data_IF_106051213475
#
_entry.id   IF_106051213475
#
_cell.length_a   1.000
_cell.length_b   1.000
_cell.length_c   1.000
_cell.angle_alpha   90.00
_cell.angle_beta   90.00
_cell.angle_gamma   90.00
#
_symmetry.space_group_name_H-M   'P 1'
#
loop_
_entity.id
_entity.type
_entity.pdbx_description
1 polymer ?
#
# COMPACT_ATOMS: atom_id res chain seq x y z
N UNK A 1 32.32 -34.74 -24.58
CA UNK A 1 31.19 -35.04 -23.80
C UNK A 1 31.72 -35.05 -22.22
N UNK A 2 32.58 -35.65 -21.57
CA UNK A 2 32.80 -35.80 -20.23
C UNK A 2 33.94 -34.17 -20.21
N UNK A 3 34.40 -33.88 -20.78
CA UNK A 3 35.10 -32.68 -20.59
C UNK A 3 34.35 -31.28 -19.84
N UNK A 4 32.95 -31.55 -20.70
CA UNK A 4 31.97 -30.26 -20.40
C UNK A 4 31.40 -30.94 -18.95
N UNK A 5 31.01 -31.81 -18.62
CA UNK A 5 30.23 -32.46 -17.64
C UNK A 5 31.47 -31.82 -16.37
N UNK A 6 32.72 -32.27 -16.49
CA UNK A 6 33.83 -32.32 -15.83
C UNK A 6 33.64 -30.33 -15.00
N UNK A 7 33.49 -29.56 -15.91
CA UNK A 7 33.93 -28.06 -15.98
C UNK A 7 32.43 -27.95 -15.33
N UNK A 8 31.42 -28.49 -15.63
CA UNK A 8 29.53 -28.10 -14.73
C UNK A 8 29.79 -28.30 -13.44
N UNK A 9 30.34 -29.52 -13.43
CA UNK A 9 30.27 -30.37 -11.89
C UNK A 9 31.69 -29.41 -10.99
N UNK A 10 32.60 -28.88 -11.51
CA UNK A 10 33.91 -28.79 -11.05
C UNK A 10 33.44 -27.47 -9.49
N UNK A 11 32.53 -26.82 -9.57
CA UNK A 11 32.05 -25.61 -8.15
C UNK A 11 31.41 -25.86 -7.84
N UNK A 12 31.10 -27.33 -7.51
CA UNK A 12 29.77 -28.18 -6.66
C UNK A 12 28.63 -27.11 -6.77
N UNK A 13 28.18 -26.87 -7.94
CA UNK A 13 27.03 -26.01 -8.20
C UNK A 13 26.03 -27.02 -7.84
N UNK A 14 25.01 -26.58 -7.09
CA UNK A 14 23.69 -27.24 -6.89
C UNK A 14 23.08 -26.80 -8.00
N UNK A 15 22.81 -27.26 -8.95
CA UNK A 15 21.83 -27.07 -10.57
C UNK A 15 20.97 -27.62 -10.17
N UNK A 16 20.01 -26.94 -8.97
CA UNK A 16 18.98 -27.37 -8.47
C UNK A 16 17.21 -26.26 -8.95
N UNK A 17 16.58 -26.32 -9.92
CA UNK A 17 15.95 -25.40 -10.21
C UNK A 17 14.35 -26.19 -9.20
N UNK A 18 13.08 -25.49 -8.37
CA UNK A 18 12.23 -25.51 -7.77
C UNK A 18 10.96 -26.23 -8.73
N UNK A 19 10.70 -27.07 -8.25
CA UNK A 19 9.62 -28.31 -9.13
C UNK A 19 8.39 -28.76 -8.33
N UNK A 20 7.53 -27.96 -8.35
CA UNK A 20 6.44 -27.80 -7.40
C UNK A 20 6.70 -27.27 -6.23
N UNK A 21 6.62 -28.73 -4.98
CA UNK A 21 6.96 -28.59 -3.77
C UNK A 21 8.88 -29.77 -3.57
N UNK A 22 8.79 -29.50 -4.52
CA UNK A 22 10.45 -30.29 -5.28
C UNK A 22 11.42 -29.39 -5.71
N UNK A 23 12.75 -30.20 -6.26
CA UNK A 23 13.56 -29.46 -6.96
C UNK A 23 14.04 -30.76 -8.27
N UNK A 24 13.85 -29.97 -9.16
CA UNK A 24 14.63 -30.85 -10.54
C UNK A 24 16.54 -30.21 -10.31
N UNK A 25 17.62 -32.00 -9.92
CA UNK A 25 18.60 -31.56 -10.11
C UNK A 25 19.19 -31.71 -11.47
N UNK A 26 19.81 -31.05 -12.22
CA UNK A 26 20.64 -31.41 -13.16
C UNK A 26 22.14 -31.33 -12.76
N UNK A 27 22.70 -32.73 -13.46
CA UNK A 27 24.09 -33.36 -12.95
C UNK A 27 24.76 -33.32 -14.54
N UNK A 28 23.77 -32.92 -15.20
CA UNK A 28 25.13 -32.80 -16.69
C UNK A 28 24.32 -31.79 -17.48
N UNK A 29 25.20 -30.70 -18.33
CA UNK A 29 24.66 -29.34 -18.70
C UNK A 29 23.89 -29.80 -19.62
N UNK A 30 23.65 -30.78 -20.49
CA UNK A 30 22.64 -30.90 -21.59
C UNK A 30 21.59 -31.39 -20.94
N UNK A 31 21.11 -31.63 -19.46
CA UNK A 31 19.75 -32.05 -18.92
C UNK A 31 19.27 -30.41 -18.99
N UNK A 32 19.95 -29.61 -18.38
CA UNK A 32 19.83 -28.22 -18.39
C UNK A 32 19.21 -27.44 -19.44
N UNK A 33 20.36 -27.45 -20.36
CA UNK A 33 20.18 -27.17 -22.08
C UNK A 33 18.67 -28.27 -22.59
N UNK A 34 18.30 -29.06 -22.52
CA UNK A 34 17.19 -29.81 -22.60
C UNK A 34 15.87 -29.46 -21.99
N UNK A 35 16.08 -29.10 -20.64
CA UNK A 35 14.79 -28.28 -19.75
C UNK A 35 14.69 -27.36 -20.19
N UNK A 36 15.80 -25.92 -20.09
CA UNK A 36 15.39 -24.63 -20.96
C UNK A 36 15.03 -24.77 -22.31
N UNK A 37 15.05 -25.89 -22.86
CA UNK A 37 14.32 -25.68 -24.58
C UNK A 37 12.96 -26.19 -24.50
N UNK A 38 12.75 -27.10 -23.65
CA UNK A 38 11.25 -27.68 -22.98
C UNK A 38 10.63 -25.99 -22.98
N UNK A 39 10.85 -25.41 -21.58
CA UNK A 39 10.43 -24.32 -20.99
C UNK A 39 10.32 -23.40 -22.46
N UNK A 40 11.14 -23.11 -22.84
CA UNK A 40 10.99 -22.06 -24.42
C UNK A 40 10.37 -22.16 -25.12
N UNK A 41 10.04 -23.79 -25.25
CA UNK A 41 8.66 -24.13 -26.18
C UNK A 41 7.35 -24.09 -25.39
N UNK A 42 7.09 -23.81 -24.34
CA UNK A 42 6.30 -24.26 -23.36
C UNK A 42 5.52 -22.46 -23.33
N UNK A 43 6.59 -21.70 -22.85
CA UNK A 43 6.39 -20.30 -23.17
C UNK A 43 6.26 -19.51 -24.55
N UNK A 44 6.79 -20.00 -25.36
CA UNK A 44 6.61 -19.97 -27.00
C UNK A 44 5.05 -19.91 -27.41
N UNK A 45 4.52 -20.81 -27.18
CA UNK A 45 3.40 -21.52 -27.57
C UNK A 45 2.64 -20.98 -26.52
N UNK A 46 2.76 -20.39 -25.08
CA UNK A 46 1.30 -19.37 -24.56
C UNK A 46 2.34 -17.70 -24.85
N UNK A 47 3.00 -17.58 -25.61
CA UNK A 47 3.02 -16.44 -25.79
C UNK A 47 1.91 -15.32 -26.41
N UNK A 48 1.24 -14.85 -24.99
CA UNK A 48 -0.25 -14.04 -24.85
C UNK A 48 0.08 -12.59 -23.85
N UNK A 49 0.06 -11.91 -24.22
CA UNK A 49 0.34 -10.77 -23.11
C UNK A 49 1.48 -10.94 -22.16
N UNK A 50 2.06 -11.14 -20.48
CA UNK A 50 3.19 -10.76 -20.14
C UNK A 50 3.88 -11.91 -19.92
N UNK A 51 2.99 -13.32 -20.55
CA UNK A 51 4.27 -14.20 -20.81
C UNK A 51 5.21 -14.73 -21.86
N UNK A 52 5.27 -13.61 -22.49
CA UNK A 52 6.07 -12.84 -23.56
C UNK A 52 7.75 -12.78 -22.56
N UNK A 53 7.41 -12.17 -21.49
CA UNK A 53 8.85 -11.96 -20.48
C UNK A 53 9.33 -12.88 -20.45
N UNK A 54 8.43 -14.20 -20.35
CA UNK A 54 9.19 -15.44 -19.50
C UNK A 54 9.56 -16.16 -20.93
N UNK A 55 8.92 -16.42 -21.51
CA UNK A 55 9.65 -16.91 -23.03
C UNK A 55 10.76 -16.12 -23.46
N UNK A 56 11.36 -14.81 -22.90
CA UNK A 56 12.49 -14.16 -23.35
C UNK A 56 13.07 -14.65 -22.33
N UNK A 57 13.24 -14.55 -21.11
CA UNK A 57 13.48 -15.15 -20.38
C UNK A 57 14.24 -16.49 -20.31
N UNK A 58 13.45 -17.74 -20.39
CA UNK A 58 13.93 -18.94 -20.51
C UNK A 58 14.81 -18.92 -21.71
N UNK A 59 14.12 -17.98 -22.85
CA UNK A 59 15.21 -17.93 -24.24
C UNK A 59 16.17 -17.55 -24.26
N UNK A 60 16.91 -16.76 -23.71
CA UNK A 60 18.03 -16.22 -23.28
C UNK A 60 18.85 -16.96 -22.63
N UNK A 61 18.59 -17.77 -21.70
CA UNK A 61 19.17 -18.49 -20.61
C UNK A 61 19.36 -19.88 -21.81
N UNK A 62 18.48 -20.34 -22.41
CA UNK A 62 18.54 -21.34 -23.49
C UNK A 62 19.76 -20.89 -24.62
N UNK A 63 19.65 -20.05 -25.03
CA UNK A 63 20.75 -19.22 -26.20
C UNK A 63 21.97 -19.17 -25.64
N UNK A 64 22.25 -18.70 -24.33
CA UNK A 64 23.50 -18.77 -23.97
C UNK A 64 24.20 -19.88 -23.43
N UNK A 65 23.81 -20.91 -23.01
CA UNK A 65 24.39 -21.98 -22.57
C UNK A 65 24.65 -22.82 -23.85
N UNK A 66 23.48 -22.48 -25.09
CA UNK A 66 23.68 -23.45 -26.36
C UNK A 66 24.71 -23.01 -27.16
N UNK A 67 25.03 -21.51 -26.80
CA UNK A 67 26.02 -20.88 -27.80
C UNK A 67 27.27 -21.26 -26.98
N UNK A 68 27.78 -21.19 -25.26
CA UNK A 68 28.83 -21.36 -25.22
C UNK A 68 29.06 -22.87 -24.98
N UNK A 69 28.57 -24.41 -25.25
CA UNK A 69 28.62 -25.50 -25.29
C UNK A 69 29.37 -25.36 -26.56
N UNK A 70 28.47 -24.57 -27.32
CA UNK A 70 29.51 -24.41 -29.22
C UNK A 70 30.40 -23.95 -29.00
N UNK A 71 30.69 -22.13 -28.45
CA UNK A 71 31.95 -22.29 -28.47
C UNK A 71 33.06 -23.15 -27.98
N UNK A 72 32.91 -23.15 -26.64
CA UNK A 72 33.92 -24.49 -26.05
C UNK A 72 34.05 -25.63 -26.76
N UNK A 73 32.86 -26.01 -27.28
CA UNK A 73 33.53 -26.72 -28.55
C UNK A 73 34.54 -27.28 -29.65
N UNK A 74 34.67 -25.25 -29.94
CA UNK A 74 35.07 -25.23 -30.81
C UNK A 74 37.04 -24.63 -30.49
N UNK A 75 36.31 -23.88 -29.21
CA UNK A 75 37.69 -23.30 -28.72
C UNK A 75 38.68 -23.82 -27.37
N UNK A 76 37.57 -24.88 -26.94
CA UNK A 76 38.64 -25.09 -25.52
C UNK A 76 38.59 -24.23 -24.40
N UNK A 77 38.28 -23.32 -24.35
CA UNK A 77 38.45 -22.17 -23.55
C UNK A 77 37.46 -22.71 -22.28
N UNK A 78 38.02 -22.87 -21.53
CA UNK A 78 37.64 -23.49 -19.87
C UNK A 78 37.16 -22.26 -19.08
N UNK A 79 37.71 -21.24 -18.94
CA UNK A 79 37.66 -19.99 -18.29
C UNK A 79 36.32 -19.18 -18.46
N UNK A 80 36.33 -18.71 -19.85
CA UNK A 80 34.89 -18.69 -20.33
C UNK A 80 33.45 -19.50 -20.33
N UNK A 81 33.41 -20.32 -20.42
CA UNK A 81 32.74 -21.79 -20.31
C UNK A 81 32.02 -21.11 -19.06
N UNK A 82 33.12 -21.71 -17.75
CA UNK A 82 33.10 -21.61 -16.33
C UNK A 82 32.36 -20.33 -16.18
N UNK A 83 32.47 -19.43 -16.68
CA UNK A 83 32.13 -17.59 -16.79
C UNK A 83 30.65 -17.56 -16.63
N UNK A 84 30.20 -18.25 -17.96
CA UNK A 84 29.09 -18.39 -18.46
C UNK A 84 28.13 -19.46 -17.75
N UNK A 85 28.35 -20.71 -17.11
CA UNK A 85 28.05 -21.42 -15.96
C UNK A 85 27.44 -20.36 -14.93
N UNK A 86 28.73 -19.83 -14.29
CA UNK A 86 28.39 -18.77 -13.40
C UNK A 86 27.33 -17.47 -13.27
N UNK A 87 27.70 -16.89 -14.55
CA UNK A 87 25.80 -16.44 -14.88
C UNK A 87 24.62 -17.14 -15.02
N UNK A 88 24.61 -18.03 -15.56
CA UNK A 88 23.37 -18.84 -16.03
C UNK A 88 23.03 -19.65 -14.22
N UNK A 89 23.81 -19.99 -13.79
CA UNK A 89 23.26 -20.36 -12.51
C UNK A 89 23.19 -19.09 -11.27
N UNK A 90 23.77 -18.00 -11.28
CA UNK A 90 23.41 -16.45 -10.76
C UNK A 90 21.74 -16.23 -11.14
N UNK A 91 21.40 -15.97 -12.08
CA UNK A 91 20.47 -15.75 -12.84
C UNK A 91 19.16 -16.87 -12.24
N UNK A 92 19.62 -18.22 -12.52
CA UNK A 92 18.73 -19.39 -12.27
C UNK A 92 18.29 -19.44 -10.43
N UNK A 93 19.35 -18.90 -9.87
CA UNK A 93 18.68 -19.03 -8.13
C UNK A 93 18.38 -17.50 -7.73
N UNK A 94 18.50 -16.59 -8.76
CA UNK A 94 18.16 -14.71 -7.97
C UNK A 94 16.96 -14.52 -8.72
N UNK A 95 16.06 -15.56 -9.60
CA UNK A 95 15.07 -15.08 -10.51
C UNK A 95 13.63 -15.81 -9.94
N UNK A 96 12.88 -15.02 -9.09
CA UNK A 96 11.70 -15.60 -8.48
C UNK A 96 10.89 -16.01 -9.62
N UNK A 97 10.89 -16.22 -11.44
CA UNK A 97 10.20 -16.61 -12.00
C UNK A 97 10.57 -17.72 -12.00
N UNK A 98 11.98 -18.40 -12.24
CA UNK A 98 12.18 -19.64 -12.37
C UNK A 98 11.15 -20.86 -11.34
N UNK A 99 10.80 -20.45 -10.36
CA UNK A 99 10.39 -20.98 -8.97
C UNK A 99 8.79 -21.23 -9.74
N UNK A 100 8.30 -21.07 -10.88
CA UNK A 100 7.42 -21.60 -11.61
C UNK A 100 8.27 -22.95 -13.02
N UNK A 101 8.29 -23.92 -12.77
CA UNK A 101 8.16 -24.44 -14.10
C UNK A 101 6.75 -24.85 -14.64
N UNK A 102 6.76 -24.43 -15.69
CA UNK A 102 5.45 -24.55 -16.34
C UNK A 102 4.53 -25.57 -16.60
N UNK A 103 5.56 -27.07 -16.59
CA UNK A 103 5.08 -27.99 -16.45
C UNK A 103 4.41 -28.46 -14.97
N UNK A 104 4.30 -28.05 -14.43
CA UNK A 104 4.05 -28.28 -12.80
C UNK A 104 2.51 -27.78 -12.88
N UNK A 105 1.91 -28.52 -11.80
CA UNK A 105 0.41 -28.26 -11.60
C UNK A 105 0.11 -26.56 -11.07
N UNK A 106 1.11 -26.34 -10.32
CA UNK A 106 1.39 -24.36 -10.11
C UNK A 106 1.74 -23.67 -11.06
N UNK A 107 2.55 -24.37 -12.19
CA UNK A 107 3.33 -23.27 -13.02
C UNK A 107 2.10 -23.45 -14.52
N UNK A 108 0.87 -24.44 -14.76
CA UNK A 108 -0.08 -24.49 -15.58
C UNK A 108 -1.41 -23.76 -14.85
N UNK A 109 -1.77 -23.35 -13.11
CA UNK A 109 -2.50 -22.85 -12.85
C UNK A 109 -2.02 -21.05 -13.02
N UNK A 110 -0.83 -20.94 -12.29
CA UNK A 110 -0.27 -19.21 -12.52
C UNK A 110 -0.52 -19.19 -14.14
N UNK A 111 0.08 -20.01 -15.42
CA UNK A 111 -0.60 -19.71 -16.69
C UNK A 111 -1.83 -19.95 -17.25
N UNK A 112 -2.46 -20.72 -16.65
CA UNK A 112 -4.13 -20.41 -16.77
C UNK A 112 -4.68 -19.20 -16.67
N UNK A 113 -3.81 -18.62 -15.16
CA UNK A 113 -4.70 -17.51 -14.50
C UNK A 113 -4.08 -16.11 -15.09
N UNK A 114 -3.32 -16.28 -15.90
CA UNK A 114 -2.76 -15.42 -17.06
C UNK A 114 -2.28 -14.04 -16.53
N UNK A 115 -1.62 -13.90 -15.69
CA UNK A 115 -1.05 -12.88 -14.67
C UNK A 115 -0.38 -11.65 -15.36
N UNK A 116 -1.10 -10.07 -15.13
CA UNK A 116 -0.46 -9.35 -15.90
C UNK A 116 0.85 -8.28 -15.33
N UNK A 117 1.14 -9.09 -14.22
CA UNK A 117 2.26 -8.41 -13.90
C UNK A 117 3.29 -9.54 -12.75
N UNK A 118 4.44 -9.19 -12.74
CA UNK A 118 5.02 -9.98 -11.54
C UNK A 118 4.52 -10.20 -10.34
N UNK A 119 3.77 -9.21 -10.09
CA UNK A 119 3.54 -9.29 -8.61
C UNK A 119 2.44 -10.00 -8.52
N UNK A 120 1.37 -9.71 -9.31
CA UNK A 120 0.09 -10.70 -10.22
C UNK A 120 0.38 -12.19 -9.54
N UNK A 121 1.39 -12.93 -10.51
CA UNK A 121 2.44 -13.52 -10.50
C UNK A 121 1.86 -14.46 -9.14
N UNK A 122 3.08 -13.90 -8.44
CA UNK A 122 3.47 -14.04 -7.12
C UNK A 122 2.58 -13.79 -6.18
N UNK A 123 1.04 -13.54 -6.25
CA UNK A 123 0.17 -13.79 -5.27
C UNK A 123 -0.33 -14.86 -5.64
N UNK A 124 -0.75 -15.11 -6.97
CA UNK A 124 -1.48 -16.42 -7.47
C UNK A 124 -0.48 -17.91 -6.80
N UNK A 125 0.34 -17.64 -7.16
CA UNK A 125 1.71 -18.65 -6.10
C UNK A 125 1.42 -18.49 -4.50
N UNK A 126 1.76 -17.11 -4.14
CA UNK A 126 1.25 -17.71 -2.58
C UNK A 126 -0.02 -18.19 -2.19
N UNK A 127 -1.30 -17.87 -3.12
CA UNK A 127 -2.59 -18.81 -2.54
C UNK A 127 -2.59 -19.84 -2.64
N UNK A 128 -1.85 -20.55 -4.08
CA UNK A 128 -2.08 -22.09 -3.91
C UNK A 128 -0.96 -22.83 -3.16
N UNK A 129 0.12 -21.93 -2.48
CA UNK A 129 1.16 -22.39 -1.43
C UNK A 129 0.71 -22.13 0.11
N UNK A 130 -0.85 -21.72 0.04
CA UNK A 130 -1.50 -21.61 1.38
C UNK A 130 -0.45 -20.35 2.21
N UNK A 131 -0.14 -19.40 1.84
CA UNK A 131 0.72 -18.26 1.86
C UNK A 131 0.28 -17.06 1.76
N UNK A 132 0.32 -15.38 2.72
CA UNK A 132 -0.48 -14.69 2.08
C UNK A 132 1.03 -13.34 2.67
N UNK A 133 1.40 -12.73 1.47
CA UNK A 133 2.27 -11.58 1.97
C UNK A 133 1.71 -10.56 2.37
N UNK A 134 1.53 -9.99 3.47
CA UNK A 134 0.87 -8.94 4.03
C UNK A 134 1.67 -7.67 3.59
N UNK A 135 3.25 -7.52 3.08
CA UNK A 135 4.19 -6.93 3.20
C UNK A 135 4.32 -6.49 1.76
N UNK A 136 3.33 -7.41 0.94
CA UNK A 136 3.35 -6.85 -0.83
C UNK A 136 1.80 -6.35 -1.10
N UNK A 137 0.99 -5.70 -0.18
CA UNK A 137 0.00 -5.51 -0.85
C UNK A 137 -0.37 -4.24 -1.40
N UNK A 138 -0.09 -4.64 -2.68
CA UNK A 138 -0.67 -3.52 -3.72
C UNK A 138 -1.82 -3.86 -4.45
N UNK A 139 -2.21 -3.13 -6.03
CA UNK A 139 -3.48 -3.09 -6.37
C UNK A 139 -3.33 -5.25 -7.16
N UNK A 140 -2.04 -4.81 -8.02
CA UNK A 140 -1.78 -6.03 -8.60
C UNK A 140 -1.34 -7.18 -7.54
N UNK A 141 -0.76 -7.64 -6.53
CA UNK A 141 -0.54 -8.53 -5.67
C UNK A 141 -1.81 -9.00 -4.92
N UNK A 142 -3.14 -8.17 -4.78
CA UNK A 142 -4.70 -8.27 -4.73
C UNK A 142 -5.46 -8.85 -5.71
N UNK A 143 -5.26 -8.31 -6.79
CA UNK A 143 -5.58 -8.76 -8.12
C UNK A 143 -5.61 -10.48 -8.27
N UNK A 144 -4.12 -10.56 -8.00
CA UNK A 144 -3.73 -12.13 -8.21
C UNK A 144 -4.62 -12.69 -7.16
N UNK A 145 -4.47 -12.42 -5.98
CA UNK A 145 -4.83 -13.47 -5.43
C UNK A 145 -6.29 -13.73 -5.00
N UNK A 146 -7.28 -12.68 -5.38
CA UNK A 146 -8.39 -12.70 -5.41
C UNK A 146 -9.08 -13.25 -6.68
N UNK A 147 -8.23 -12.88 -7.83
CA UNK A 147 -8.60 -14.15 -9.27
C UNK A 147 -8.61 -15.21 -8.84
N UNK A 148 -7.52 -15.76 -8.05
CA UNK A 148 -7.13 -17.32 -7.69
C UNK A 148 -7.85 -17.69 -6.78
N UNK A 149 -8.53 -16.92 -5.62
CA UNK A 149 -9.48 -17.24 -5.07
C UNK A 149 -11.01 -18.03 -5.54
N UNK A 150 -11.10 -16.87 -6.54
CA UNK A 150 -12.34 -17.06 -7.25
C UNK A 150 -12.51 -18.48 -8.29
N UNK A 151 -11.75 -18.78 -8.86
CA UNK A 151 -11.64 -19.55 -9.74
C UNK A 151 -11.20 -21.00 -9.01
N UNK A 152 -10.36 -21.28 -7.85
CA UNK A 152 -10.19 -22.20 -7.11
C UNK A 152 -11.77 -22.44 -6.17
N UNK A 153 -12.27 -21.40 -5.82
CA UNK A 153 -13.64 -21.88 -5.19
C UNK A 153 -15.17 -21.40 -5.87
N UNK A 154 -15.30 -21.69 -7.07
CA UNK A 154 -16.43 -21.55 -7.70
C UNK A 154 -17.59 -21.78 -7.07
N UNK A 155 -17.60 -22.58 -6.15
CA UNK A 155 -19.16 -23.02 -5.22
C UNK A 155 -19.53 -22.22 -4.28
N UNK A 156 -18.33 -21.17 -3.95
CA UNK A 156 -18.49 -20.67 -2.89
C UNK A 156 -19.22 -19.11 -4.06
N UNK A 157 -19.94 -19.42 -5.02
CA UNK A 157 -19.88 -17.98 -6.43
C UNK A 157 -21.43 -18.70 -6.82
N UNK A 158 -22.32 -19.22 -6.31
CA UNK A 158 -23.60 -20.02 -7.04
C UNK A 158 -23.96 -18.92 -8.28
N UNK A 159 -23.52 -18.15 -8.26
CA UNK A 159 -24.69 -17.46 -9.67
C UNK A 159 -23.57 -17.00 -10.34
N UNK A 160 -21.91 -17.18 -10.41
CA UNK A 160 -21.17 -16.86 -11.59
C UNK A 160 -20.35 -15.06 -10.59
N UNK A 161 -19.32 -15.58 -11.45
CA UNK A 161 -18.28 -13.94 -11.46
C UNK A 161 -19.49 -12.83 -12.05
N UNK A 162 -20.20 -12.79 -12.53
CA UNK A 162 -21.47 -11.53 -12.99
C UNK A 162 -21.83 -11.17 -11.48
N UNK A 163 -22.18 -12.42 -11.17
CA UNK A 163 -23.18 -11.72 -9.59
C UNK A 163 -22.02 -10.90 -8.62
N UNK A 164 -21.07 -11.73 -8.87
CA UNK A 164 -19.90 -10.50 -8.09
C UNK A 164 -19.58 -9.26 -8.63
N UNK A 165 -19.74 -9.08 -9.64
CA UNK A 165 -19.08 -7.65 -10.24
C UNK A 165 -20.82 -7.03 -9.90
N UNK A 166 -21.95 -7.72 -10.26
CA UNK A 166 -23.12 -6.46 -9.43
C UNK A 166 -23.25 -6.51 -8.68
N UNK A 167 -22.98 -7.65 -7.02
CA UNK A 167 -22.67 -7.04 -6.01
C UNK A 167 -22.00 -6.25 -5.82
N UNK A 168 -20.70 -6.28 -6.21
CA UNK A 168 -19.83 -5.45 -5.71
C UNK A 168 -19.82 -3.68 -6.42
N UNK A 169 -20.62 -3.76 -7.46
CA UNK A 169 -21.18 -2.50 -7.34
C UNK A 169 -22.50 -1.94 -6.77
N UNK A 170 -23.23 -2.77 -6.53
CA UNK A 170 -24.39 -2.46 -5.19
C UNK A 170 -24.23 -2.16 -4.05
N UNK A 171 -22.84 -2.62 -3.81
CA UNK A 171 -22.45 -2.53 -2.38
C UNK A 171 -21.07 -0.89 -2.32
N UNK A 172 -20.73 -0.49 -3.46
CA UNK A 172 -19.91 0.10 -3.68
C UNK A 172 -20.64 1.67 -4.03
N UNK A 173 -22.21 1.41 -4.39
CA UNK A 173 -22.86 2.18 -4.40
C UNK A 173 -23.80 2.54 -2.69
N UNK A 174 -24.21 1.46 -2.33
CA UNK A 174 -24.65 1.60 -1.10
C UNK A 174 -23.33 2.75 -0.41
N UNK A 175 -22.05 2.11 -0.60
CA UNK A 175 -21.15 3.04 0.58
C UNK A 175 -20.87 4.13 0.18
N UNK A 176 -21.32 4.41 -1.23
CA UNK A 176 -21.22 6.04 -1.73
C UNK A 176 -22.43 6.96 -1.44
N UNK A 177 -23.12 6.37 -1.22
CA UNK A 177 -24.40 6.54 -0.74
C UNK A 177 -24.48 7.03 0.78
N UNK A 178 -23.94 6.04 1.60
CA UNK A 178 -24.03 6.08 2.69
C UNK A 178 -22.91 7.29 3.21
N UNK A 179 -21.67 7.72 2.65
CA UNK A 179 -20.71 7.98 2.37
C UNK A 179 -21.34 10.06 2.86
N UNK A 180 -22.09 9.95 1.32
CA UNK A 180 -22.84 11.15 0.84
C UNK A 180 -23.53 11.85 1.90
N UNK A 181 -24.84 10.91 2.87
CA UNK A 181 -25.57 10.67 3.74
C UNK A 181 -24.56 11.32 4.90
N UNK A 182 -23.64 10.98 5.54
CA UNK A 182 -22.86 10.95 6.66
C UNK A 182 -22.12 12.70 6.33
N UNK A 183 -21.97 13.02 5.06
CA UNK A 183 -21.55 14.08 5.21
C UNK A 183 -22.29 15.16 4.76
N UNK A 184 -23.42 14.89 4.64
CA UNK A 184 -24.71 15.48 4.77
C UNK A 184 -24.94 16.12 6.27
N UNK A 185 -25.26 15.23 6.59
CA UNK A 185 -25.47 15.01 8.09
C UNK A 185 -24.60 15.67 9.22
N UNK A 186 -23.11 16.09 8.55
CA UNK A 186 -22.08 16.30 9.69
C UNK A 186 -22.08 17.77 9.54
N UNK A 187 -22.62 18.25 7.56
CA UNK A 187 -22.53 20.02 7.28
C UNK A 187 -23.73 20.78 8.09
N UNK A 188 -24.77 19.85 7.92
CA UNK A 188 -26.20 20.33 9.29
C UNK A 188 -25.77 20.82 10.37
N UNK A 189 -25.02 19.64 10.88
CA UNK A 189 -24.70 20.05 12.50
C UNK A 189 -23.54 21.17 12.68
N UNK A 190 -23.15 21.21 11.54
CA UNK A 190 -22.22 22.28 11.49
C UNK A 190 -22.42 23.91 11.11
N UNK A 191 -23.81 23.77 10.17
CA UNK A 191 -24.85 25.07 10.12
C UNK A 191 -25.63 25.20 11.74
N UNK A 192 -25.88 24.26 12.18
CA UNK A 192 -26.41 24.60 13.30
C UNK A 192 -25.77 24.95 14.51
N UNK A 193 -24.12 24.38 14.54
CA UNK A 193 -23.15 25.03 15.52
C UNK A 193 -23.47 26.65 14.91
N UNK A 194 -23.35 26.69 13.93
CA UNK A 194 -22.60 28.10 13.31
C UNK A 194 -23.81 28.90 13.97
N UNK A 195 -24.96 28.63 13.49
CA UNK A 195 -25.61 29.41 14.17
C UNK A 195 -26.51 29.91 15.50
N UNK A 196 -25.91 28.82 16.40
CA UNK A 196 -26.02 28.99 17.72
C UNK A 196 -25.17 29.55 18.16
N UNK A 197 -23.84 29.77 17.80
CA UNK A 197 -22.75 30.65 18.19
C UNK A 197 -23.04 32.14 17.65
N UNK A 198 -23.61 32.54 16.65
CA UNK A 198 -23.90 33.41 16.21
C UNK A 198 -25.34 34.18 17.15
N UNK A 199 -26.16 33.34 17.89
CA UNK A 199 -27.11 34.00 18.80
C UNK A 199 -26.73 34.49 20.22
N UNK A 200 -25.51 33.38 20.69
CA UNK A 200 -24.90 33.56 21.47
C UNK A 200 -24.30 34.91 21.87
N UNK A 201 -23.37 35.00 20.60
CA UNK A 201 -23.31 36.29 20.06
C UNK A 201 -23.61 37.56 20.63
N UNK A 202 -24.92 37.64 19.50
CA UNK A 202 -25.90 38.71 19.65
C UNK A 202 -26.12 38.88 21.13
N UNK A 203 -26.45 37.89 21.75
CA UNK A 203 -26.86 37.61 23.29
C UNK A 203 -26.26 38.35 24.32
N UNK A 204 -25.17 37.64 24.09
CA UNK A 204 -23.94 38.20 24.79
C UNK A 204 -23.12 40.12 24.52
N UNK A 205 -23.46 40.13 23.01
CA UNK A 205 -23.40 41.66 22.90
C UNK A 205 -24.40 42.50 23.63
N UNK A 206 -25.39 42.32 23.35
CA UNK A 206 -26.69 43.09 24.27
C UNK A 206 -26.49 42.80 25.32
N UNK A 207 -25.75 41.74 26.24
CA UNK A 207 -25.93 41.99 27.61
C UNK A 207 -24.88 42.97 28.08
N UNK A 208 -23.95 43.04 27.11
CA UNK A 208 -22.24 43.75 27.42
C UNK A 208 -22.88 44.97 27.30
N UNK A 209 -24.06 45.89 26.34
CA UNK A 209 -24.50 47.02 26.24
C UNK A 209 -25.31 47.46 27.29
N UNK A 210 -25.74 46.68 28.09
CA UNK A 210 -27.02 46.56 28.96
C UNK A 210 -25.91 47.06 30.42
N UNK A 211 -24.99 46.13 30.54
CA UNK A 211 -23.97 46.32 31.94
C UNK A 211 -22.96 47.32 31.73
N UNK A 212 -22.34 47.77 30.52
CA UNK A 212 -22.32 49.51 30.34
C UNK A 212 -23.04 50.68 30.66
N UNK A 213 -24.10 50.62 29.83
CA UNK A 213 -25.17 51.75 30.02
C UNK A 213 -25.47 51.56 31.51
N UNK A 214 -25.54 50.31 32.62
CA UNK A 214 -25.59 50.33 34.25
C UNK A 214 -24.74 51.12 34.40
N UNK A 215 -23.38 51.01 34.46
CA UNK A 215 -22.03 51.22 34.56
C UNK A 215 -22.56 53.17 34.40
N UNK A 216 -22.76 53.49 33.24
CA UNK A 216 -22.21 54.55 32.91
C UNK A 216 -23.34 55.63 33.50
N UNK A 217 -24.97 55.16 33.85
CA UNK A 217 -26.01 55.43 35.11
C UNK A 217 -25.24 55.63 35.87
N UNK A 218 -24.36 54.83 36.48
CA UNK A 218 -24.30 54.68 38.28
C UNK A 218 -22.94 55.88 38.06
N UNK A 219 -22.08 55.78 37.39
CA UNK A 219 -20.99 56.98 37.36
C UNK A 219 -21.75 58.44 37.22
N UNK A 220 -22.72 58.39 36.16
CA UNK A 220 -23.64 59.95 36.15
C UNK A 220 -24.46 60.41 37.34
N UNK A 221 -25.10 59.20 37.77
CA UNK A 221 -26.07 59.44 39.36
C UNK A 221 -24.90 59.81 40.30
N UNK A 222 -24.04 59.00 40.63
CA UNK A 222 -23.49 58.66 41.92
C UNK A 222 -22.27 60.16 42.10
N UNK A 223 -21.46 60.39 41.17
CA UNK A 223 -20.39 60.96 41.05
C UNK A 223 -20.66 62.35 41.70
N UNK A 224 -21.91 62.96 41.42
CA UNK A 224 -22.20 64.27 42.48
C UNK A 224 -22.58 63.95 43.91
N UNK A 225 -22.80 63.03 43.72
CA UNK A 225 -23.10 62.52 45.57
C UNK A 225 -21.70 62.28 46.26
N UNK A 226 -20.70 61.32 45.57
CA UNK A 226 -19.32 61.36 46.13
C UNK A 226 -18.52 62.33 46.38
N UNK A 227 -18.87 63.34 45.15
CA UNK A 227 -18.17 64.58 45.31
C UNK A 227 -18.63 65.80 46.52
N UNK A 228 -20.32 65.44 46.33
CA UNK A 228 -20.66 66.20 48.01
C UNK A 228 -20.84 65.39 49.22
N UNK A 229 -20.78 64.19 48.92
CA UNK A 229 -20.04 63.88 50.48
C UNK A 229 -18.16 63.78 50.99
N UNK A 230 -17.37 63.84 49.54
CA UNK A 230 -15.86 64.10 49.70
C UNK A 230 -15.92 65.76 50.44
N UNK A 231 -16.79 66.82 49.55
CA UNK A 231 -16.73 68.12 49.63
C UNK A 231 -17.07 68.06 51.31
N UNK A 232 -17.91 67.85 51.77
CA UNK A 232 -18.54 67.60 52.97
C UNK A 232 -17.59 66.93 54.63
N UNK A 233 -17.27 66.21 53.85
CA UNK A 233 -15.62 65.46 54.72
C UNK A 233 -14.68 66.23 55.08
N UNK A 234 -13.67 66.48 53.67
CA UNK A 234 -12.98 68.18 53.49
C UNK A 234 -13.42 69.11 54.35
N UNK A 235 -14.27 69.23 54.27
CA UNK A 235 -14.86 70.30 55.19
C UNK A 235 -15.16 70.22 56.83
N UNK A 236 -15.78 69.48 56.87
CA UNK A 236 -15.86 68.70 58.77
C UNK A 236 -14.10 68.58 59.03
N UNK A 237 -12.99 67.62 58.56
CA UNK A 237 -11.66 68.02 58.48
C UNK A 237 -11.20 69.75 58.81
N UNK A 238 -11.35 70.70 57.52
CA UNK A 238 -10.94 71.72 58.16
C UNK A 238 -11.17 72.31 59.66
N UNK A 239 -12.32 72.49 59.56
CA UNK A 239 -13.27 73.01 60.34
C UNK A 239 -12.63 72.40 61.90
N UNK A 240 -12.36 71.13 62.40
CA UNK A 240 -11.59 70.68 63.25
C UNK A 240 -10.70 71.08 63.35
N UNK A 241 -9.41 71.06 62.06
CA UNK A 241 -7.76 71.37 62.14
C UNK A 241 -7.93 72.53 62.37
N UNK A 242 -8.67 73.61 62.46
CA UNK A 242 -8.84 75.00 63.23
C UNK A 242 -9.03 75.17 64.61
N UNK A 243 -10.21 73.85 64.63
CA UNK A 243 -10.54 74.56 66.24
C UNK A 243 -9.60 74.01 67.06
N UNK A 244 -8.55 73.28 66.68
CA UNK A 244 -7.15 72.54 67.64
C UNK A 244 -5.87 73.77 67.20
N UNK A 245 -5.84 74.23 66.35
CA UNK A 245 -5.05 75.45 66.19
C UNK A 245 -5.32 77.13 67.28
N UNK A 246 -6.88 77.22 67.29
CA UNK A 246 -7.27 78.03 67.97
C UNK A 246 -6.87 78.31 69.34
N UNK A 247 -6.56 76.81 70.03
CA UNK A 247 -6.46 76.88 71.51
C UNK A 247 -4.47 76.47 71.78
N UNK A 248 -3.76 77.51 71.48
CA UNK A 248 -2.12 77.92 72.26
C UNK A 248 -2.57 79.18 72.41
#
# INVERSE_FOLDING_TARGET
MEEFNLIFNRNHRMWKIPFGNSFVEFKESKELLSFLKEEVNIWKDNFIGNNSGLFQYYNNLYENLNNSIQSFSKTKNQSQFDSILNEIHYNIQNNDLIKFNSKTDLGMKVLFLNPQTQTEANAIMDYFRGNFNGNRLNKEYFSGYIKTLLLDNPQYFPGGIEEIFIKGKELNSEMQKSTFDTISKSNNIIEEFHKTLVEYKNSSDKEQAKQKKRIDDFEVSYKDKFSEVLFNYEEKLRISGRQNTGKN
#
